data_IF_767573583449
#
_entry.id   IF_767573583449
#
_cell.length_a   1.000
_cell.length_b   1.000
_cell.length_c   1.000
_cell.angle_alpha   90.00
_cell.angle_beta   90.00
_cell.angle_gamma   90.00
#
_symmetry.space_group_name_H-M   'P 1'
#
loop_
_entity.id
_entity.type
_entity.pdbx_description
1 polymer ?
#
# COMPACT_ATOMS: atom_id res chain seq x y z
N UNK A 1 0.61 24.04 23.75
CA UNK A 1 0.24 22.69 23.37
C UNK A 1 -1.34 23.03 23.44
N UNK A 2 -2.07 22.35 22.06
CA UNK A 2 -3.42 22.05 21.63
C UNK A 2 -3.82 20.87 22.60
N UNK A 3 -4.92 21.01 23.82
CA UNK A 3 -4.91 19.65 24.01
C UNK A 3 -6.07 18.70 23.06
N UNK A 4 -6.02 17.48 23.18
CA UNK A 4 -6.15 16.59 22.08
C UNK A 4 -8.58 16.20 22.24
N UNK A 5 -9.13 15.88 21.58
CA UNK A 5 -10.31 15.77 21.28
C UNK A 5 -11.22 17.53 21.46
N UNK A 6 -10.79 18.13 21.08
CA UNK A 6 -11.34 19.65 20.78
C UNK A 6 -12.30 19.42 19.54
N UNK A 7 -13.55 19.93 19.64
CA UNK A 7 -14.24 20.49 18.44
C UNK A 7 -13.56 21.79 17.74
N UNK A 8 -13.21 22.98 18.26
CA UNK A 8 -12.95 23.83 18.20
C UNK A 8 -11.54 24.15 18.85
N UNK A 9 -10.72 24.83 18.27
CA UNK A 9 -9.68 25.30 18.46
C UNK A 9 -9.20 27.01 18.49
N UNK A 10 -8.48 27.63 19.38
CA UNK A 10 -8.17 29.38 19.17
C UNK A 10 -7.17 29.80 17.75
N UNK A 11 -7.89 30.74 17.59
CA UNK A 11 -7.27 31.25 15.90
C UNK A 11 -5.51 31.18 15.93
N UNK A 12 -4.89 31.05 17.06
CA UNK A 12 -3.28 30.82 17.13
C UNK A 12 -2.86 29.64 16.33
N UNK A 13 -3.59 28.77 16.18
CA UNK A 13 -3.67 27.27 15.85
C UNK A 13 -4.02 27.18 14.58
N UNK A 14 -5.03 28.30 13.88
CA UNK A 14 -5.63 28.00 12.44
C UNK A 14 -4.98 27.74 11.30
N UNK A 15 -3.79 27.98 10.99
CA UNK A 15 -2.92 27.71 9.95
C UNK A 15 -2.20 26.39 9.82
N UNK A 16 -2.41 25.56 10.99
CA UNK A 16 -1.72 24.35 11.58
C UNK A 16 -2.74 23.43 10.74
N UNK A 17 -3.70 23.80 11.68
CA UNK A 17 -4.84 22.91 11.66
C UNK A 17 -5.57 23.12 9.47
N UNK A 18 -5.86 24.21 9.39
CA UNK A 18 -5.68 24.32 7.62
C UNK A 18 -4.74 23.41 7.03
N UNK A 19 -3.75 23.39 7.42
CA UNK A 19 -2.10 23.06 6.71
C UNK A 19 -2.89 21.17 6.93
N UNK A 20 -3.09 20.40 7.82
CA UNK A 20 -3.08 19.78 8.58
C UNK A 20 -4.55 18.48 7.69
N UNK A 21 -5.49 19.77 7.41
CA UNK A 21 -7.12 19.40 7.14
C UNK A 21 -6.57 19.06 5.42
N UNK A 22 -5.71 20.24 4.27
CA UNK A 22 -4.93 19.61 2.83
C UNK A 22 -4.93 18.38 3.36
N UNK A 23 -3.47 18.47 3.63
CA UNK A 23 -3.00 16.71 3.77
C UNK A 23 -3.70 15.58 4.12
N UNK A 24 -4.80 15.63 5.14
CA UNK A 24 -6.41 14.82 5.03
C UNK A 24 -6.63 14.53 3.31
N UNK A 25 -7.25 16.00 2.70
CA UNK A 25 -7.50 15.90 1.65
C UNK A 25 -6.63 14.53 0.52
N UNK A 26 -5.46 15.00 0.97
CA UNK A 26 -4.41 14.37 -0.23
C UNK A 26 -4.41 12.79 0.02
N UNK A 27 -4.27 12.43 1.35
CA UNK A 27 -4.73 11.23 1.66
C UNK A 27 -5.85 10.79 1.59
N UNK A 28 -7.08 11.24 1.29
CA UNK A 28 -8.25 10.62 0.83
C UNK A 28 -8.02 10.24 -0.52
N UNK A 29 -7.18 11.51 -1.36
CA UNK A 29 -7.53 11.25 -3.02
C UNK A 29 -6.30 10.01 -3.06
N UNK A 30 -4.85 10.28 -2.30
CA UNK A 30 -4.37 8.62 -2.69
C UNK A 30 -4.97 7.71 -2.28
N UNK A 31 -5.85 6.85 -1.47
CA UNK A 31 -6.65 5.86 -1.18
C UNK A 31 -7.58 5.94 -1.96
N UNK A 32 -7.93 6.56 -2.59
CA UNK A 32 -9.06 6.37 -4.06
C UNK A 32 -8.46 5.99 -5.17
N UNK A 33 -6.88 6.81 -5.11
CA UNK A 33 -5.77 6.26 -6.17
C UNK A 33 -5.54 4.76 -6.25
N UNK A 34 -5.28 4.45 -4.91
CA UNK A 34 -4.99 3.32 -4.78
C UNK A 34 -5.85 2.46 -4.87
N UNK A 35 -7.00 2.22 -5.02
CA UNK A 35 -8.01 1.49 -5.30
C UNK A 35 -8.14 1.65 -6.52
N UNK A 36 -7.93 2.30 -7.43
CA UNK A 36 -8.36 2.33 -8.70
C UNK A 36 -7.15 1.54 -9.52
N UNK A 37 -5.41 1.79 -8.70
CA UNK A 37 -4.83 1.38 -9.56
C UNK A 37 -4.76 -0.24 -9.44
N UNK A 38 -5.37 -0.93 -7.88
CA UNK A 38 -5.06 -2.05 -7.89
C UNK A 38 -6.81 -2.95 -8.76
N UNK A 39 -7.39 -2.38 -9.00
CA UNK A 39 -8.63 -2.87 -10.11
C UNK A 39 -8.21 -2.49 -11.34
N UNK A 40 -7.62 -1.82 -11.84
CA UNK A 40 -6.75 -1.75 -13.30
C UNK A 40 -5.69 -3.24 -13.31
N UNK A 41 -4.99 -2.92 -12.43
CA UNK A 41 -4.19 -4.30 -12.25
C UNK A 41 -4.91 -5.66 -12.55
N UNK A 42 -5.65 -5.74 -12.10
CA UNK A 42 -6.56 -6.68 -12.05
C UNK A 42 -7.35 -6.82 -13.17
N UNK A 43 -7.92 -6.08 -13.99
CA UNK A 43 -8.31 -5.92 -15.22
C UNK A 43 -7.60 -6.20 -16.07
N UNK A 44 -6.18 -5.79 -16.19
CA UNK A 44 -5.45 -5.66 -17.21
C UNK A 44 -4.85 -6.90 -17.39
N UNK A 45 -4.77 -7.92 -16.52
CA UNK A 45 -4.08 -9.51 -16.56
C UNK A 45 -2.67 -9.22 -17.13
N UNK A 46 -1.72 -8.55 -16.61
CA UNK A 46 -0.34 -8.18 -17.45
C UNK A 46 0.52 -9.05 -16.24
N UNK A 47 1.03 -10.61 -17.03
CA UNK A 47 1.77 -11.51 -17.16
C UNK A 47 3.06 -10.76 -16.78
N UNK A 48 3.42 -11.56 -15.51
CA UNK A 48 4.69 -11.26 -14.95
C UNK A 48 6.50 -12.17 -16.11
N UNK A 49 7.24 -11.18 -16.51
CA UNK A 49 8.29 -11.82 -17.28
C UNK A 49 9.86 -13.10 -16.59
N UNK A 50 10.19 -11.22 -15.69
CA UNK A 50 11.30 -11.41 -15.42
C UNK A 50 10.59 -10.46 -14.11
N UNK A 51 11.70 -10.78 -12.86
CA UNK A 51 11.65 -9.33 -11.76
C UNK A 51 13.29 -9.64 -11.32
N UNK A 52 13.78 -8.40 -11.48
CA UNK A 52 14.86 -7.79 -11.26
C UNK A 52 15.35 -7.45 -9.49
N UNK A 53 15.16 -8.69 -9.31
CA UNK A 53 15.63 -8.34 -7.40
C UNK A 53 16.39 -10.17 -7.32
N UNK A 54 17.57 -10.15 -6.27
CA UNK A 54 17.53 -11.07 -5.71
C UNK A 54 16.56 -12.07 -5.10
N UNK A 55 16.66 -13.14 -5.28
CA UNK A 55 15.61 -14.01 -4.39
C UNK A 55 16.17 -14.45 -3.32
N UNK A 56 16.06 -13.96 -2.60
CA UNK A 56 16.86 -14.48 -1.13
C UNK A 56 15.94 -15.25 -0.31
N UNK A 57 15.01 -14.94 -0.57
CA UNK A 57 13.34 -15.76 0.06
C UNK A 57 12.92 -16.93 -0.94
N UNK A 58 12.86 -17.93 -0.39
CA UNK A 58 12.32 -18.96 -0.60
C UNK A 58 10.78 -18.42 -1.46
N UNK A 59 10.08 -17.91 -0.80
CA UNK A 59 8.88 -17.21 -1.85
C UNK A 59 8.42 -16.96 -3.25
N UNK A 60 10.26 -16.01 -3.60
CA UNK A 60 10.39 -15.50 -4.89
C UNK A 60 10.61 -16.52 -5.83
N UNK A 61 10.89 -17.98 -5.48
CA UNK A 61 11.06 -19.00 -6.73
C UNK A 61 10.20 -19.60 -7.31
N UNK A 62 8.91 -19.48 -6.24
CA UNK A 62 7.50 -20.10 -7.02
C UNK A 62 7.42 -19.45 -8.46
N UNK A 63 5.68 -19.75 -9.03
CA UNK A 63 5.63 -19.33 -9.91
C UNK A 63 4.13 -18.44 -9.53
N UNK A 64 3.47 -17.94 -10.88
CA UNK A 64 2.76 -16.64 -9.96
C UNK A 64 1.57 -16.26 -11.18
N UNK A 65 0.76 -16.93 -10.67
CA UNK A 65 0.36 -17.68 -9.45
C UNK A 65 1.02 -18.85 -8.42
N UNK A 66 0.93 -18.73 -7.92
CA UNK A 66 1.81 -20.41 -6.67
C UNK A 66 0.73 -21.52 -6.98
N UNK A 67 1.28 -22.42 -7.19
CA UNK A 67 0.50 -24.06 -7.41
C UNK A 67 -0.47 -24.21 -5.74
N UNK A 68 -1.32 -24.70 -5.38
CA UNK A 68 -1.82 -25.15 -4.61
C UNK A 68 -1.40 -25.86 -3.36
N UNK A 69 -0.57 -26.70 -3.79
CA UNK A 69 0.63 -27.46 -3.61
C UNK A 69 1.72 -27.09 -3.71
N UNK A 70 2.76 -26.41 -3.33
CA UNK A 70 4.04 -25.67 -3.66
C UNK A 70 5.01 -26.59 -4.01
N UNK A 71 5.52 -27.66 -3.20
CA UNK A 71 6.30 -28.54 -2.87
C UNK A 71 5.74 -29.81 -2.79
N UNK A 72 6.37 -30.61 -2.87
CA UNK A 72 6.17 -32.20 -3.52
C UNK A 72 7.91 -32.78 -2.10
N UNK A 73 8.16 -31.93 -1.74
CA UNK A 73 9.50 -31.90 -0.80
C UNK A 73 9.86 -31.09 0.44
N UNK A 74 10.08 -31.33 1.65
CA UNK A 74 10.75 -30.23 2.40
C UNK A 74 12.17 -29.66 1.73
N UNK A 75 11.84 -28.08 1.33
CA UNK A 75 12.88 -27.55 0.89
C UNK A 75 13.63 -27.73 2.03
N UNK A 76 15.28 -28.06 1.49
CA UNK A 76 16.62 -27.63 2.42
C UNK A 76 17.02 -26.56 2.12
N UNK A 77 17.15 -25.52 3.14
CA UNK A 77 17.54 -24.41 3.30
C UNK A 77 19.18 -24.52 3.05
#
# INVERSE_FOLDING_TARGET
AMPRRYSDYPDTFLAWNIISSIGSLISIMSLVFLMFIIWEALASKRKIINMFFLSSSLEWQNNYPPLNHSYNEIPSI
#
